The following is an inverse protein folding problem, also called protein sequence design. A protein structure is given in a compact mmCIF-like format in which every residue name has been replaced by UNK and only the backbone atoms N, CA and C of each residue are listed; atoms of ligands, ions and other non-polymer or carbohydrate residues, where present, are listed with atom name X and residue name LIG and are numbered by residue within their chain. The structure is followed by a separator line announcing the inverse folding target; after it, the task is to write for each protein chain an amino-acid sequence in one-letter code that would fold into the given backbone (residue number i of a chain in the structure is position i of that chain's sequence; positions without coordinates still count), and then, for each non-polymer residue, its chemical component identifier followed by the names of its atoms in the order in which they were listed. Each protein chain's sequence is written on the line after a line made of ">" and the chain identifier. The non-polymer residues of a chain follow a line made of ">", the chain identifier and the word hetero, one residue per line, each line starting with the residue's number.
data_IF_528490995778
#
_entry.id   IF_528490995778
#
_cell.length_a   1.000
_cell.length_b   1.000
_cell.length_c   1.000
_cell.angle_alpha   90.00
_cell.angle_beta   90.00
_cell.angle_gamma   90.00
#
_symmetry.space_group_name_H-M   'P 1'
#
loop_
_entity.id
_entity.type
_entity.pdbx_description
1 polymer ?
#
# COMPACT_ATOMS: atom_id res chain seq x y z
N UNK A 1 -19.42 -5.36 -18.28
CA UNK A 1 -18.20 -4.66 -18.07
C UNK A 1 -17.15 -4.16 -18.88
N UNK A 2 -16.86 -3.05 -18.35
CA UNK A 2 -16.06 -2.14 -19.04
C UNK A 2 -15.00 -2.18 -18.43
N UNK A 3 -13.25 -1.81 -19.08
CA UNK A 3 -12.46 -1.84 -18.22
C UNK A 3 -12.17 -0.40 -17.07
N UNK A 4 -11.00 -0.28 -16.46
CA UNK A 4 -11.21 0.55 -15.50
C UNK A 4 -9.96 1.42 -15.91
N UNK A 5 -9.99 2.43 -15.53
CA UNK A 5 -8.84 3.49 -16.11
C UNK A 5 -7.87 2.93 -14.62
N UNK A 6 -6.38 2.81 -15.01
CA UNK A 6 -5.57 2.70 -13.83
C UNK A 6 -5.15 3.94 -13.05
N UNK A 7 -5.59 5.39 -13.78
CA UNK A 7 -5.48 6.65 -13.11
C UNK A 7 -6.39 7.09 -11.96
N UNK A 8 -7.74 6.13 -11.87
CA UNK A 8 -8.51 6.12 -11.11
C UNK A 8 -8.40 5.58 -10.18
N UNK A 9 -7.31 5.47 -10.01
CA UNK A 9 -6.73 4.22 -8.43
C UNK A 9 -5.82 5.38 -7.63
N UNK A 10 -6.73 6.24 -6.50
CA UNK A 10 -6.15 6.98 -5.40
C UNK A 10 -5.48 6.75 -4.41
N UNK A 11 -4.43 6.60 -4.03
CA UNK A 11 -3.88 6.85 -2.64
C UNK A 11 -3.59 8.12 -1.83
N UNK A 12 -4.31 8.17 -0.97
CA UNK A 12 -4.67 9.35 0.48
C UNK A 12 -4.08 8.87 1.90
N UNK A 13 -3.52 9.90 2.36
CA UNK A 13 -3.27 9.79 3.75
C UNK A 13 -3.83 10.71 5.02
N UNK A 14 -3.90 10.75 5.50
CA UNK A 14 -4.41 11.10 7.16
C UNK A 14 -3.43 12.19 7.28
N UNK A 15 -3.22 13.14 7.32
CA UNK A 15 -2.51 14.20 7.35
C UNK A 15 -2.69 15.14 8.65
N UNK A 16 -3.52 14.47 9.37
CA UNK A 16 -3.56 15.34 10.98
C UNK A 16 -4.35 13.93 11.85
N UNK A 17 -4.47 12.95 11.28
CA UNK A 17 -5.21 11.80 12.60
C UNK A 17 -6.35 12.11 13.13
N UNK A 18 -7.04 12.42 12.44
CA UNK A 18 -8.08 12.56 12.72
C UNK A 18 -9.16 12.67 11.39
N UNK A 19 -8.78 11.75 10.10
CA UNK A 19 -9.28 10.90 9.16
C UNK A 19 -9.37 12.30 8.04
N UNK A 20 -8.55 13.00 8.24
CA UNK A 20 -8.08 14.54 7.40
C UNK A 20 -7.52 13.95 6.14
N UNK A 21 -8.04 13.41 4.90
CA UNK A 21 -7.47 12.90 4.15
C UNK A 21 -7.03 13.71 2.65
N UNK A 22 -5.72 13.37 2.75
CA UNK A 22 -4.95 14.17 1.65
C UNK A 22 -4.59 13.14 0.35
N UNK A 23 -4.49 13.40 -0.76
CA UNK A 23 -4.34 12.73 -1.94
C UNK A 23 -2.64 12.93 -2.05
N UNK A 24 -2.21 11.78 -2.37
CA UNK A 24 -0.64 11.65 -2.49
C UNK A 24 -0.56 11.83 -3.57
N UNK A 25 0.36 13.20 -4.39
CA UNK A 25 0.80 14.20 -5.44
C UNK A 25 1.42 13.05 -6.31
N UNK A 26 1.42 13.34 -7.72
CA UNK A 26 2.54 12.96 -8.68
C UNK A 26 2.69 11.29 -8.53
N UNK A 27 1.14 10.58 -8.05
CA UNK A 27 1.56 9.02 -8.26
C UNK A 27 1.49 8.91 -9.90
N UNK A 28 2.35 7.94 -10.74
CA UNK A 28 1.97 7.64 -11.63
C UNK A 28 1.69 6.04 -11.65
N UNK A 29 2.62 5.48 -10.88
CA UNK A 29 1.91 4.10 -10.22
C UNK A 29 1.69 4.06 -8.68
N UNK A 30 0.56 2.73 -9.01
CA UNK A 30 -0.26 2.60 -7.65
C UNK A 30 -0.33 0.96 -7.43
N UNK A 31 0.09 0.49 -6.80
CA UNK A 31 -0.26 -1.14 -6.01
C UNK A 31 -0.68 -1.37 -4.59
N UNK A 32 -1.91 -2.28 -4.91
CA UNK A 32 -2.37 -2.95 -3.21
C UNK A 32 -2.43 -4.07 -3.52
N UNK A 33 -1.49 -4.74 -2.85
CA UNK A 33 -1.08 -6.53 -2.56
C UNK A 33 -1.73 -7.21 -1.28
N UNK A 34 -2.73 -7.81 -1.31
CA UNK A 34 -3.27 -8.48 -0.21
C UNK A 34 -2.36 -10.16 -0.30
N UNK A 35 -1.81 -10.76 1.07
CA UNK A 35 -1.26 -11.81 1.52
C UNK A 35 -1.89 -12.73 2.27
N UNK A 36 -2.27 -13.32 2.11
CA UNK A 36 -2.26 -14.72 3.22
C UNK A 36 -1.31 -15.47 3.37
N UNK A 37 -1.03 -15.77 4.84
CA UNK A 37 0.07 -16.90 4.80
C UNK A 37 -0.97 -18.22 5.11
N UNK A 38 -0.38 -19.39 4.72
CA UNK A 38 -1.13 -20.72 4.69
C UNK A 38 -0.79 -21.09 5.89
N UNK A 39 -1.01 -22.12 6.70
CA UNK A 39 -0.41 -22.70 7.95
C UNK A 39 -0.90 -24.39 8.01
N UNK A 40 0.46 -24.75 7.74
CA UNK A 40 -0.40 -26.56 7.68
C UNK A 40 -0.27 -27.05 8.78
N UNK A 41 -1.24 -28.09 8.62
CA UNK A 41 -1.85 -28.86 9.93
C UNK A 41 -2.25 -30.44 9.20
N UNK A 42 -1.04 -30.53 8.30
CA UNK A 42 -0.76 -31.93 8.07
C UNK A 42 0.02 -32.84 9.07
N UNK A 43 -0.85 -34.13 9.29
CA UNK A 43 -0.62 -35.15 10.35
C UNK A 43 -0.50 -36.54 9.89
N UNK A 44 -0.21 -38.10 10.51
CA UNK A 44 -0.03 -39.02 10.38
C UNK A 44 -1.07 -39.63 9.78
N UNK A 45 -2.13 -39.83 9.93
CA UNK A 45 -3.45 -40.24 9.81
C UNK A 45 -4.04 -39.30 8.44
N UNK A 46 -3.32 -38.09 7.56
CA UNK A 46 -3.77 -37.17 7.08
C UNK A 46 -4.23 -37.94 5.49
N UNK A 47 -5.82 -38.51 5.20
CA UNK A 47 -5.89 -39.11 4.25
C UNK A 47 -5.52 -38.98 2.52
N UNK A 48 -4.85 -39.86 2.29
CA UNK A 48 -4.54 -40.08 0.80
C UNK A 48 -3.22 -39.00 0.69
N UNK A 49 -2.39 -38.69 1.76
CA UNK A 49 -1.18 -37.95 1.66
C UNK A 49 -1.28 -36.70 1.41
N UNK A 50 -2.16 -35.83 1.36
CA UNK A 50 -2.48 -34.61 0.92
C UNK A 50 -2.15 -34.04 2.35
N UNK A 51 -1.56 -32.56 1.74
CA UNK A 51 -1.93 -31.39 2.30
C UNK A 51 -2.71 -31.00 3.07
N UNK A 52 -2.86 -31.15 4.47
CA UNK A 52 -4.10 -30.10 5.48
C UNK A 52 -3.59 -28.88 5.28
N UNK A 53 -4.55 -28.15 5.99
CA UNK A 53 -4.36 -26.31 5.55
C UNK A 53 -5.18 -26.05 7.09
N UNK A 54 -4.96 -25.29 7.71
CA UNK A 54 -5.69 -24.51 8.71
C UNK A 54 -6.39 -23.77 8.34
N UNK A 55 -7.60 -23.47 8.28
CA UNK A 55 -8.40 -22.68 7.86
C UNK A 55 -8.56 -21.12 8.29
N UNK A 56 -8.50 -19.81 8.04
CA UNK A 56 -8.08 -18.63 8.98
C UNK A 56 -6.79 -18.89 9.85
N UNK A 57 -6.37 -19.67 9.79
CA UNK A 57 -5.02 -19.49 11.03
C UNK A 57 -4.07 -18.88 10.84
N UNK A 58 -3.93 -18.41 9.32
CA UNK A 58 -2.70 -17.98 9.08
C UNK A 58 -2.30 -16.22 8.38
N UNK A 59 -1.50 -15.61 9.29
CA UNK A 59 -1.54 -13.91 8.86
C UNK A 59 -1.63 -13.31 7.62
N UNK A 60 -2.96 -12.39 7.56
CA UNK A 60 -2.85 -11.50 6.66
C UNK A 60 -2.37 -10.64 6.31
N UNK A 61 -2.09 -9.78 5.42
CA UNK A 61 -0.69 -8.89 5.10
C UNK A 61 -1.84 -7.95 4.06
N UNK A 62 -1.67 -6.76 4.43
CA UNK A 62 -1.64 -5.79 2.57
C UNK A 62 -0.03 -4.98 2.32
N UNK A 63 0.02 -4.70 1.45
CA UNK A 63 1.16 -3.82 0.66
C UNK A 63 0.90 -3.10 -0.11
N UNK A 64 1.35 -1.77 -0.01
CA UNK A 64 0.88 -0.37 -0.81
C UNK A 64 2.35 -0.28 -1.27
N UNK A 65 2.08 -0.07 -2.60
CA UNK A 65 3.28 0.37 -3.47
C UNK A 65 2.96 1.70 -4.21
N UNK A 66 3.72 2.84 -4.30
CA UNK A 66 3.61 3.92 -5.19
C UNK A 66 4.94 4.33 -5.74
N UNK A 67 4.67 4.75 -6.64
CA UNK A 67 5.83 5.33 -7.27
C UNK A 67 5.70 6.78 -8.39
N UNK A 68 6.17 7.87 -8.78
CA UNK A 68 5.74 8.83 -9.25
C UNK A 68 6.83 10.09 -9.14
N UNK A 69 6.13 11.31 -10.07
CA UNK A 69 6.97 12.56 -9.67
C UNK A 69 6.91 13.14 -8.43
N UNK A 70 8.22 13.89 -7.60
CA UNK A 70 8.48 14.50 -6.80
C UNK A 70 7.80 15.97 -7.33
N UNK A 71 6.61 16.46 -6.25
CA UNK A 71 5.87 18.04 -7.26
C UNK A 71 6.17 18.70 -5.95
N UNK A 72 6.78 18.41 -4.80
CA UNK A 72 6.74 19.35 -3.50
C UNK A 72 5.91 19.81 -2.86
N UNK A 73 4.83 19.40 -3.43
CA UNK A 73 3.02 19.60 -2.36
C UNK A 73 2.80 19.44 -1.00
N UNK A 74 2.05 19.66 -0.94
CA UNK A 74 1.81 19.20 1.02
C UNK A 74 1.78 17.66 1.10
N UNK A 75 1.64 16.96 0.32
CA UNK A 75 1.72 15.44 0.93
C UNK A 75 2.88 14.83 1.05
N UNK A 76 4.00 15.88 -0.05
CA UNK A 76 5.26 14.93 0.34
C UNK A 76 6.21 15.65 1.48
N UNK A 77 5.99 16.65 1.71
CA UNK A 77 6.05 17.33 2.66
C UNK A 77 5.65 16.22 4.47
N UNK A 78 4.19 15.85 4.50
CA UNK A 78 4.05 15.07 5.40
C UNK A 78 4.01 13.89 5.19
N UNK A 79 4.05 13.03 3.89
CA UNK A 79 4.99 11.87 3.74
C UNK A 79 6.66 11.91 4.30
N UNK A 80 7.25 12.57 3.90
CA UNK A 80 8.79 12.71 4.61
C UNK A 80 8.38 12.77 6.08
N UNK A 81 7.70 13.45 6.66
CA UNK A 81 7.03 14.25 8.65
C UNK A 81 7.18 12.14 9.08
N UNK A 82 6.09 11.52 8.21
CA UNK A 82 5.49 10.37 8.81
C UNK A 82 6.70 9.48 8.47
N UNK A 83 7.65 9.36 7.80
CA UNK A 83 8.84 7.95 7.75
C UNK A 83 9.62 8.54 8.59
N UNK A 84 10.23 9.95 8.74
CA UNK A 84 11.17 10.16 9.48
C UNK A 84 10.74 9.66 11.07
N UNK A 85 9.34 10.22 11.66
CA UNK A 85 8.73 9.84 12.95
C UNK A 85 8.47 7.96 13.01
N UNK A 86 8.91 7.65 11.89
CA UNK A 86 8.31 5.99 11.92
C UNK A 86 6.59 5.99 12.23
N UNK A 87 6.21 7.04 12.15
CA UNK A 87 4.44 7.13 12.48
C UNK A 87 3.75 6.22 11.69
N UNK A 88 3.20 5.24 12.56
CA UNK A 88 1.07 4.48 11.94
C UNK A 88 0.54 5.50 11.92
N UNK A 89 -0.11 5.48 10.52
CA UNK A 89 -1.64 6.13 10.11
C UNK A 89 -2.57 5.94 9.13
N UNK A 90 -3.80 6.11 9.20
CA UNK A 90 -4.53 5.92 8.54
C UNK A 90 -4.69 6.40 6.79
N UNK A 91 -4.53 5.09 6.28
CA UNK A 91 -4.62 5.51 4.79
C UNK A 91 -5.47 4.79 4.12
N UNK A 92 -5.83 5.20 2.89
CA UNK A 92 -6.73 5.33 1.86
C UNK A 92 -6.18 4.67 0.55
N UNK A 93 -6.96 3.74 0.03
CA UNK A 93 -6.97 3.36 -1.70
C UNK A 93 -8.25 3.60 -2.06
N UNK A 94 -8.29 4.40 -2.92
CA UNK A 94 -9.51 4.31 -3.75
C UNK A 94 -9.43 3.70 -4.74
N UNK A 95 -10.34 2.07 -5.29
CA UNK A 95 -10.07 1.54 -6.26
C UNK A 95 -11.36 1.87 -6.87
N UNK A 96 -11.71 1.76 -8.22
CA UNK A 96 -13.10 2.49 -9.20
C UNK A 96 -13.64 0.96 -8.92
N UNK A 97 -15.05 1.04 -8.90
CA UNK A 97 -16.28 -0.25 -8.47
C UNK A 97 -15.67 -1.03 -7.05
N UNK A 98 -14.46 -1.17 -6.35
CA UNK A 98 -14.18 -2.05 -5.87
C UNK A 98 -14.80 -1.96 -4.56
N UNK A 99 -14.58 -0.24 -4.38
CA UNK A 99 -14.51 0.96 -3.38
C UNK A 99 -13.26 1.10 -2.41
N UNK A 100 -13.46 1.60 -1.30
CA UNK A 100 -12.29 2.42 -0.74
C UNK A 100 -11.63 1.25 0.08
N UNK A 101 -10.23 0.74 0.40
CA UNK A 101 -9.63 0.23 1.35
C UNK A 101 -8.59 0.93 2.09
N UNK A 102 -9.55 1.08 3.57
CA UNK A 102 -8.46 1.82 4.58
C UNK A 102 -7.81 0.88 5.68
N UNK A 103 -6.65 1.38 6.04
CA UNK A 103 -6.52 0.52 7.13
C UNK A 103 -4.96 1.44 7.45
N UNK A 104 -4.35 1.37 9.16
CA UNK A 104 -3.57 1.58 9.00
C UNK A 104 -2.08 1.00 8.57
N UNK A 105 -1.40 1.88 8.07
CA UNK A 105 0.26 1.45 7.55
C UNK A 105 0.89 2.28 7.90
N UNK A 106 2.40 1.98 7.85
CA UNK A 106 3.36 2.41 8.36
C UNK A 106 4.14 2.39 7.09
N UNK A 107 5.00 3.98 6.46
CA UNK A 107 5.76 4.15 5.68
C UNK A 107 7.09 3.31 5.54
N UNK A 108 7.30 1.93 5.04
CA UNK A 108 8.79 1.31 5.06
C UNK A 108 9.79 1.58 4.13
N UNK A 109 9.44 1.95 2.98
CA UNK A 109 10.48 2.55 2.51
C UNK A 109 9.65 4.09 1.51
N UNK A 110 10.79 4.92 1.66
CA UNK A 110 10.45 6.23 1.00
C UNK A 110 12.21 6.20 0.11
N UNK A 111 11.66 6.31 -1.41
CA UNK A 111 13.34 6.61 -1.80
C UNK A 111 12.85 7.29 -3.14
N UNK A 112 14.18 8.49 -3.27
CA UNK A 112 13.90 9.62 -4.78
C UNK A 112 15.33 9.27 -5.05
N UNK A 113 14.88 9.54 -6.68
CA UNK A 113 16.03 9.40 -7.76
C UNK A 113 15.77 10.14 -8.92
N UNK A 114 16.57 11.09 -9.29
CA UNK A 114 17.03 11.62 -10.48
C UNK A 114 17.99 11.76 -10.79
N UNK A 115 17.78 11.65 -12.41
CA UNK A 115 19.22 11.59 -13.31
C UNK A 115 19.44 13.49 -13.39
N UNK A 116 20.55 13.93 -14.12
CA UNK A 116 20.98 14.89 -14.41
C UNK A 116 19.81 15.72 -15.36
N UNK A 117 19.73 14.85 -16.58
CA UNK A 117 18.16 15.74 -17.14
C UNK A 117 16.94 15.15 -16.99
N UNK A 118 16.55 14.37 -15.90
CA UNK A 118 15.26 14.37 -16.14
C UNK A 118 14.55 14.87 -14.82
N UNK A 119 12.99 14.46 -14.43
CA UNK A 119 12.28 14.74 -13.02
C UNK A 119 12.86 14.39 -12.16
N UNK A 120 12.71 14.95 -10.91
CA UNK A 120 12.78 14.15 -9.49
C UNK A 120 11.71 12.62 -9.09
N UNK A 121 11.93 11.51 -9.50
CA UNK A 121 11.26 10.45 -8.87
C UNK A 121 11.38 9.99 -7.46
N UNK A 122 10.41 9.80 -7.21
CA UNK A 122 9.94 9.27 -5.85
C UNK A 122 9.34 7.88 -6.09
N UNK A 123 9.87 6.99 -4.53
CA UNK A 123 9.03 5.79 -4.73
C UNK A 123 9.01 5.35 -3.26
N UNK A 124 7.77 5.12 -2.79
CA UNK A 124 7.38 4.58 -1.57
C UNK A 124 6.63 3.18 -1.18
N UNK A 125 7.07 2.55 -0.27
CA UNK A 125 6.46 0.94 0.08
C UNK A 125 5.69 0.99 1.54
N UNK A 126 4.44 1.07 1.54
CA UNK A 126 3.39 0.30 3.13
C UNK A 126 3.07 -0.58 3.21
#
# INVERSE_FOLDING_TARGET
>A
MTAQRGKDLLLKLDSTGAGAFLTVAGLRARGLAFNAATVDATHAESAGEWRELLANAGLKTARVTGGGIFKDEASDAKIRELFFAGAIRRWQMIIPDFGTVEGLFQITALEFSGQHDNELSFEIAL
#
